data_IF_089259611806
#
_entry.id   IF_089259611806
#
_cell.length_a   1.000
_cell.length_b   1.000
_cell.length_c   1.000
_cell.angle_alpha   90.00
_cell.angle_beta   90.00
_cell.angle_gamma   90.00
#
_symmetry.space_group_name_H-M   'P 1'
#
loop_
_entity.id
_entity.type
_entity.pdbx_description
1 polymer ?
#
# COMPACT_ATOMS: atom_id res chain seq x y z
N UNK A 1 27.77 -4.68 12.58
CA UNK A 1 26.88 -4.48 12.94
C UNK A 1 27.10 -5.01 14.35
N UNK A 2 26.19 -4.36 15.40
CA UNK A 2 25.63 -4.89 16.88
C UNK A 2 24.46 -4.40 16.94
N UNK A 3 23.33 -5.92 17.39
CA UNK A 3 21.55 -5.77 17.56
C UNK A 3 21.49 -6.39 18.72
N UNK A 4 20.85 -5.29 19.56
CA UNK A 4 20.34 -5.67 20.65
C UNK A 4 18.46 -5.30 21.13
N UNK A 5 18.40 -6.79 21.52
CA UNK A 5 16.72 -6.30 21.74
C UNK A 5 16.17 -5.89 22.69
N UNK A 6 15.47 -4.90 22.54
CA UNK A 6 15.17 -3.71 23.91
C UNK A 6 14.49 -4.82 25.56
N UNK A 7 14.38 -6.25 25.45
CA UNK A 7 13.91 -6.44 26.61
C UNK A 7 15.47 -7.51 27.49
N UNK A 8 16.64 -7.18 26.94
CA UNK A 8 17.99 -7.90 27.85
C UNK A 8 18.69 -6.48 28.35
N UNK A 9 18.10 -5.16 27.94
CA UNK A 9 19.24 -4.48 28.52
C UNK A 9 19.46 -3.87 30.10
N UNK A 10 18.85 -4.31 30.54
CA UNK A 10 19.50 -4.58 32.32
C UNK A 10 20.83 -5.16 32.82
N UNK A 11 21.39 -6.19 31.65
CA UNK A 11 22.35 -7.10 31.80
C UNK A 11 23.77 -7.15 31.44
N UNK A 12 23.68 -6.03 30.60
CA UNK A 12 24.68 -6.03 29.70
C UNK A 12 25.54 -4.69 30.19
N UNK A 13 25.07 -3.49 30.93
CA UNK A 13 25.67 -2.08 31.41
C UNK A 13 27.43 -2.61 31.97
N UNK A 14 27.60 -3.99 32.25
CA UNK A 14 28.65 -4.36 33.10
C UNK A 14 29.85 -4.46 32.54
N UNK A 15 29.94 -4.59 30.95
CA UNK A 15 31.31 -5.31 30.53
C UNK A 15 31.50 -4.57 28.97
N UNK A 16 31.45 -2.94 29.14
CA UNK A 16 31.73 -2.09 27.68
C UNK A 16 32.24 -1.19 28.04
N UNK A 17 33.87 -2.06 29.00
CA UNK A 17 34.85 -1.13 28.73
C UNK A 17 35.65 -1.77 28.28
N UNK A 18 36.04 -0.97 27.34
CA UNK A 18 37.23 -1.46 26.19
C UNK A 18 36.84 -2.33 24.88
N UNK A 19 35.74 -1.31 23.67
CA UNK A 19 36.49 -1.48 22.42
C UNK A 19 36.43 -0.37 22.10
N UNK A 20 37.69 -0.11 21.03
CA UNK A 20 37.62 1.20 20.29
C UNK A 20 36.69 1.43 19.16
N UNK A 21 36.21 2.69 19.30
CA UNK A 21 34.98 2.35 18.40
C UNK A 21 35.87 3.42 17.10
N UNK A 22 35.72 2.17 16.22
CA UNK A 22 35.66 2.65 14.68
C UNK A 22 35.13 4.25 14.68
N UNK A 23 36.16 5.44 13.97
CA UNK A 23 35.61 6.42 14.01
C UNK A 23 33.99 6.37 12.57
N UNK A 24 33.04 6.36 12.83
CA UNK A 24 32.12 6.29 12.78
C UNK A 24 30.68 5.00 12.88
N UNK A 25 30.45 4.62 13.84
CA UNK A 25 29.68 4.04 14.78
C UNK A 25 28.57 4.67 15.11
N UNK A 26 27.88 4.98 14.57
CA UNK A 26 26.08 5.32 15.32
C UNK A 26 25.53 4.30 16.13
N UNK A 27 24.95 5.05 17.28
CA UNK A 27 23.86 3.97 17.82
C UNK A 27 22.20 4.77 17.38
N UNK A 28 21.70 4.02 17.04
CA UNK A 28 20.23 4.36 16.22
C UNK A 28 19.34 4.85 17.09
N UNK A 29 19.21 5.90 17.51
CA UNK A 29 17.85 6.07 18.30
C UNK A 29 17.08 7.30 17.99
N UNK A 30 15.93 7.32 18.38
CA UNK A 30 14.98 8.52 18.32
C UNK A 30 14.38 8.34 17.18
N UNK A 31 14.46 8.85 15.58
CA UNK A 31 13.71 8.97 15.01
C UNK A 31 14.18 7.65 13.76
N UNK A 32 14.04 6.61 13.96
CA UNK A 32 14.39 5.15 13.46
C UNK A 32 14.18 5.32 12.05
N UNK A 33 13.02 6.48 11.40
CA UNK A 33 12.17 5.97 10.00
C UNK A 33 13.00 6.78 9.03
N UNK A 34 14.18 7.72 9.52
CA UNK A 34 15.17 8.54 9.00
C UNK A 34 16.42 7.65 8.15
N UNK A 35 16.28 5.59 8.65
CA UNK A 35 17.41 5.13 7.93
C UNK A 35 16.19 4.10 7.15
N UNK A 36 15.20 4.44 7.38
CA UNK A 36 14.59 3.71 6.13
C UNK A 36 14.56 4.23 4.68
N UNK A 37 14.99 3.56 4.08
CA UNK A 37 14.79 3.86 2.43
C UNK A 37 14.16 3.00 1.58
N UNK A 38 12.79 3.63 1.49
CA UNK A 38 11.71 2.50 0.37
C UNK A 38 12.10 2.50 -0.84
N UNK A 39 13.19 2.67 -1.69
CA UNK A 39 13.58 2.34 -2.71
C UNK A 39 14.20 1.23 -3.00
N UNK A 40 15.03 1.01 -1.82
CA UNK A 40 15.89 -0.22 -1.99
C UNK A 40 14.81 -2.03 -2.37
N UNK A 41 15.34 -2.33 -3.70
CA UNK A 41 14.58 -3.07 -4.09
C UNK A 41 14.10 -2.77 -5.16
N UNK A 42 13.48 -1.50 -5.69
CA UNK A 42 13.17 -0.62 -6.54
C UNK A 42 13.28 -0.84 -7.70
N UNK A 43 14.74 -1.39 -8.24
CA UNK A 43 15.93 -1.18 -9.55
C UNK A 43 15.96 -2.92 -9.47
N UNK A 44 16.02 -3.43 -10.91
CA UNK A 44 16.19 -4.79 -10.96
C UNK A 44 14.76 -5.88 -10.42
N UNK A 45 15.25 -6.80 -10.10
CA UNK A 45 14.02 -8.16 -9.78
C UNK A 45 13.32 -7.77 -8.66
N UNK A 46 13.59 -6.65 -7.90
CA UNK A 46 13.07 -6.48 -6.06
C UNK A 46 11.69 -6.17 -5.94
N UNK A 47 11.23 -6.02 -7.00
CA UNK A 47 9.84 -5.46 -6.82
C UNK A 47 8.98 -4.66 -5.88
N UNK A 48 10.11 -3.66 -4.99
CA UNK A 48 9.67 -3.42 -3.79
C UNK A 48 8.50 -1.39 -4.42
N UNK A 49 8.52 -1.17 -3.38
CA UNK A 49 7.69 -0.03 -4.02
C UNK A 49 7.89 1.08 -2.93
N UNK A 50 7.99 2.33 -3.15
CA UNK A 50 8.23 3.62 -2.37
C UNK A 50 7.34 4.23 -1.77
N UNK A 51 6.03 4.02 -1.89
CA UNK A 51 5.05 4.68 -1.16
C UNK A 51 4.62 4.82 0.55
N UNK A 52 3.86 5.35 1.23
CA UNK A 52 3.59 5.64 2.29
C UNK A 52 2.03 4.39 2.59
N UNK A 53 2.90 3.53 3.77
CA UNK A 53 2.23 2.61 4.32
C UNK A 53 2.27 2.59 5.55
N UNK A 54 1.04 2.06 6.60
CA UNK A 54 0.97 1.15 8.15
C UNK A 54 1.84 0.26 7.76
N UNK A 55 2.40 0.00 9.27
CA UNK A 55 3.01 -1.36 9.44
C UNK A 55 2.08 -2.97 9.80
N UNK A 56 1.91 -3.26 8.42
CA UNK A 56 0.90 -4.48 8.47
C UNK A 56 -0.34 -4.15 7.81
N UNK A 57 -0.58 -2.51 7.58
CA UNK A 57 -1.71 -2.15 7.00
C UNK A 57 -2.29 -2.78 5.55
N UNK A 58 -3.43 -2.74 5.29
CA UNK A 58 -4.52 -2.73 4.39
C UNK A 58 -3.65 -2.26 3.51
N UNK A 59 -3.52 -0.72 3.09
CA UNK A 59 -3.06 0.36 2.73
C UNK A 59 -1.79 0.63 2.28
N UNK A 60 -1.28 0.65 0.84
CA UNK A 60 -0.10 1.15 0.67
C UNK A 60 -0.03 2.21 -0.62
N UNK A 61 -0.22 3.34 0.06
CA UNK A 61 0.04 4.49 -1.57
C UNK A 61 1.12 4.38 -2.15
N UNK A 62 1.01 3.97 -3.58
CA UNK A 62 2.24 4.37 -3.84
C UNK A 62 2.08 4.66 -5.46
N UNK A 63 2.79 5.05 -6.90
CA UNK A 63 2.56 4.95 -7.90
C UNK A 63 2.53 3.86 -8.62
N UNK A 64 2.51 3.74 -9.55
CA UNK A 64 2.78 2.74 -10.33
C UNK A 64 3.27 3.07 -11.88
N UNK A 65 4.22 2.40 -12.25
CA UNK A 65 5.08 2.72 -13.29
C UNK A 65 4.13 2.29 -14.59
N UNK A 66 4.24 2.91 -15.85
CA UNK A 66 3.56 2.11 -17.14
C UNK A 66 4.80 1.36 -17.56
N UNK A 67 5.84 0.89 -17.08
CA UNK A 67 6.31 -0.87 -17.07
C UNK A 67 5.64 -1.43 -16.44
N UNK A 68 6.05 -2.78 -16.84
CA UNK A 68 4.81 -3.52 -16.09
C UNK A 68 6.08 -4.99 -14.97
N UNK A 69 5.33 -4.23 -13.63
CA UNK A 69 6.27 -4.58 -12.44
C UNK A 69 4.92 -5.42 -11.56
N UNK A 70 5.51 -6.29 -11.20
CA UNK A 70 4.74 -6.52 -9.74
C UNK A 70 4.33 -5.97 -8.49
N UNK A 71 5.36 -5.19 -8.39
CA UNK A 71 4.94 -4.58 -7.45
C UNK A 71 4.49 -2.88 -7.63
N UNK A 72 4.23 -3.11 -8.76
CA UNK A 72 3.67 -1.26 -9.34
C UNK A 72 4.94 -0.52 -9.77
N UNK A 73 5.85 -0.56 -9.16
CA UNK A 73 7.22 0.67 -8.91
C UNK A 73 8.64 -0.51 -9.54
N UNK A 74 8.82 0.95 -10.56
CA UNK A 74 10.73 1.00 -10.69
C UNK A 74 11.04 1.75 -11.17
N UNK A 75 12.04 1.71 -9.99
CA UNK A 75 13.10 3.44 -9.54
C UNK A 75 13.83 3.57 -11.01
N UNK A 76 14.03 3.14 -12.02
CA UNK A 76 14.68 3.18 -13.65
C UNK A 76 13.37 3.75 -14.04
N UNK A 77 12.40 4.12 -14.22
CA UNK A 77 10.97 4.19 -14.90
C UNK A 77 10.69 6.02 -14.24
N UNK A 78 10.61 7.03 -15.18
CA UNK A 78 9.82 8.17 -14.85
C UNK A 78 8.71 8.68 -15.70
N UNK A 79 7.53 7.37 -16.35
CA UNK A 79 6.73 7.83 -16.67
C UNK A 79 5.85 6.62 -15.88
N UNK A 80 4.46 7.39 -15.38
CA UNK A 80 3.86 6.71 -14.10
C UNK A 80 2.56 6.93 -15.17
N UNK A 81 1.77 5.85 -14.89
CA UNK A 81 -0.01 5.55 -15.72
C UNK A 81 -0.83 6.01 -14.04
N UNK A 82 -0.21 6.64 -12.95
CA UNK A 82 -1.03 6.52 -12.13
C UNK A 82 -0.20 6.49 -10.32
N UNK A 83 -1.42 6.56 -9.44
CA UNK A 83 -0.96 6.19 -8.26
C UNK A 83 -2.13 5.29 -7.70
N UNK A 84 -1.70 4.75 -7.27
CA UNK A 84 -2.97 3.42 -6.17
C UNK A 84 -2.46 2.83 -4.73
N UNK A 85 -3.72 2.36 -4.54
CA UNK A 85 -4.01 1.91 -2.80
C UNK A 85 -3.47 1.19 -2.39
N UNK A 86 -2.98 -0.40 -2.82
CA UNK A 86 -2.35 -1.66 -2.75
C UNK A 86 -1.76 -1.74 -3.57
N UNK A 87 -0.24 -2.11 -2.98
CA UNK A 87 0.53 -3.33 -3.20
C UNK A 87 1.38 -3.93 -2.66
N UNK A 88 2.18 -4.64 -3.27
CA UNK A 88 2.82 -5.89 -2.61
C UNK A 88 4.60 -5.67 -2.57
N UNK A 89 4.89 -5.47 -1.18
CA UNK A 89 6.62 -5.68 -1.33
C UNK A 89 7.45 -6.78 -1.55
N UNK A 90 8.15 -7.07 -3.06
CA UNK A 90 9.03 -8.14 -3.08
C UNK A 90 7.97 -9.35 -3.74
N UNK A 91 6.94 -8.58 -4.56
CA UNK A 91 6.11 -9.89 -4.82
C UNK A 91 6.39 -10.48 -6.27
N UNK A 92 6.26 -11.52 -7.00
CA UNK A 92 5.75 -11.97 -8.25
C UNK A 92 4.26 -11.62 -8.60
N UNK A 93 3.43 -11.37 -7.17
CA UNK A 93 1.92 -11.35 -8.30
C UNK A 93 1.40 -9.59 -8.55
N UNK A 94 0.87 -9.28 -9.35
CA UNK A 94 0.63 -8.29 -9.70
C UNK A 94 -0.52 -7.93 -9.82
N UNK A 95 -1.43 -8.30 -8.88
CA UNK A 95 -2.99 -8.36 -8.51
C UNK A 95 -3.69 -6.85 -7.93
N UNK A 96 -2.42 -6.28 -7.81
CA UNK A 96 -2.80 -5.32 -6.66
C UNK A 96 -3.36 -4.13 -7.89
N UNK A 97 -3.26 -2.69 -7.43
CA UNK A 97 -3.28 -1.41 -7.82
C UNK A 97 -4.77 -0.81 -8.01
N UNK A 98 -5.27 -1.08 -6.29
CA UNK A 98 -6.60 -0.69 -6.17
C UNK A 98 -7.09 0.81 -6.56
N UNK A 99 -8.18 1.29 -6.86
CA UNK A 99 -8.26 3.11 -7.42
C UNK A 99 -7.29 3.23 -7.84
N UNK A 100 -6.46 3.64 -9.05
CA UNK A 100 -5.57 4.24 -9.35
C UNK A 100 -6.04 5.83 -9.53
N UNK A 101 -5.34 6.58 -9.54
CA UNK A 101 -5.86 8.06 -9.43
C UNK A 101 -4.39 8.80 -10.80
N UNK A 102 -4.66 9.64 -11.46
CA UNK A 102 -3.54 10.39 -12.28
C UNK A 102 -4.17 11.61 -12.39
N UNK A 103 -3.33 12.60 -11.60
CA UNK A 103 -3.98 14.40 -11.94
C UNK A 103 -3.61 15.02 -12.88
N UNK A 104 -4.29 15.81 -13.50
CA UNK A 104 -3.59 16.48 -14.62
C UNK A 104 -3.95 18.06 -14.85
N UNK A 105 -3.51 18.56 -15.54
CA UNK A 105 -4.46 19.81 -16.17
C UNK A 105 -5.09 20.02 -17.70
N UNK A 106 -5.31 20.76 -17.53
CA UNK A 106 -6.14 21.13 -19.03
C UNK A 106 -6.99 19.74 -20.22
N UNK A 107 -6.89 19.84 -21.07
CA UNK A 107 -7.68 18.62 -22.21
C UNK A 107 -6.59 17.20 -22.13
N UNK A 108 -7.70 15.98 -21.92
CA UNK A 108 -7.08 15.39 -22.20
C UNK A 108 -7.83 14.20 -23.47
N UNK A 109 -7.69 13.72 -24.65
CA UNK A 109 -8.38 12.71 -25.50
C UNK A 109 -8.29 11.64 -25.58
N UNK A 110 -6.68 10.98 -25.12
CA UNK A 110 -7.03 9.52 -25.22
C UNK A 110 -7.67 9.11 -24.10
N UNK A 111 -7.96 7.68 -24.32
CA UNK A 111 -8.12 6.94 -22.86
C UNK A 111 -7.41 6.07 -21.73
N UNK A 112 -5.91 6.23 -22.70
CA UNK A 112 -4.51 6.19 -22.00
C UNK A 112 -4.26 7.17 -21.29
N UNK A 113 -4.01 6.95 -20.10
CA UNK A 113 -3.23 8.04 -19.31
C UNK A 113 -1.92 7.75 -18.47
N UNK A 114 -1.16 8.57 -18.93
CA UNK A 114 0.31 8.25 -18.00
C UNK A 114 0.78 9.85 -17.97
N UNK A 115 1.78 10.56 -17.20
CA UNK A 115 2.74 11.46 -17.45
C UNK A 115 4.48 10.91 -16.28
N UNK A 116 5.10 11.97 -17.31
CA UNK A 116 6.28 11.65 -16.81
C UNK A 116 6.49 12.61 -15.52
N UNK A 117 7.49 11.90 -14.51
CA UNK A 117 7.76 12.96 -13.49
C UNK A 117 9.25 13.00 -13.67
N UNK A 118 8.88 14.00 -12.03
CA UNK A 118 10.82 14.70 -12.28
C UNK A 118 11.26 13.71 -10.87
N UNK A 119 12.01 13.30 -11.18
CA UNK A 119 12.71 12.49 -10.32
C UNK A 119 13.73 13.03 -9.32
N UNK A 120 14.19 14.14 -9.41
CA UNK A 120 15.40 14.66 -8.98
C UNK A 120 14.09 15.60 -7.46
N UNK A 121 12.38 15.36 -7.65
CA UNK A 121 11.41 15.60 -6.41
C UNK A 121 10.87 14.65 -6.00
N UNK A 122 11.65 13.47 -6.29
CA UNK A 122 10.78 12.18 -6.04
C UNK A 122 11.57 11.80 -4.55
N UNK A 123 10.55 11.63 -3.44
CA UNK A 123 10.77 11.44 -2.31
C UNK A 123 9.99 10.43 -1.46
N UNK A 124 10.67 9.21 -0.93
CA UNK A 124 9.53 7.85 -0.04
C UNK A 124 10.36 7.94 1.27
N UNK A 125 9.64 7.76 2.32
CA UNK A 125 9.68 6.82 3.36
C UNK A 125 8.09 6.39 3.94
N UNK A 126 8.67 5.70 4.78
CA UNK A 126 7.40 4.82 5.46
C UNK A 126 6.22 5.44 5.77
N UNK A 127 6.25 6.99 5.90
CA UNK A 127 5.42 7.42 5.90
C UNK A 127 5.08 8.55 5.48
N UNK A 128 5.49 8.84 3.97
CA UNK A 128 5.35 9.73 3.14
C UNK A 128 5.84 9.51 1.67
N UNK A 129 4.96 9.66 0.95
CA UNK A 129 6.02 9.61 -0.57
C UNK A 129 5.05 11.42 -1.22
N UNK A 130 6.09 11.53 -2.27
CA UNK A 130 5.54 12.35 -3.10
C UNK A 130 7.08 12.59 -4.79
N UNK A 131 6.11 13.01 -5.35
CA UNK A 131 7.09 13.45 -6.48
C UNK A 131 6.33 14.89 -7.67
N UNK A 132 6.58 15.46 -8.46
CA UNK A 132 6.43 16.66 -9.46
C UNK A 132 6.31 15.85 -10.76
N UNK A 133 4.75 15.89 -11.71
CA UNK A 133 4.42 15.52 -12.51
C UNK A 133 5.56 16.35 -13.78
N UNK A 134 5.91 16.18 -14.53
CA UNK A 134 6.65 17.34 -15.48
C UNK A 134 5.59 18.11 -16.04
N UNK A 135 4.93 17.37 -17.37
CA UNK A 135 4.36 18.37 -17.87
C UNK A 135 2.76 19.38 -17.77
N UNK A 136 2.45 18.36 -16.04
CA UNK A 136 1.19 19.37 -15.87
C UNK A 136 2.23 20.23 -14.34
N UNK A 137 3.23 19.69 -13.51
CA UNK A 137 3.39 20.51 -12.54
C UNK A 137 3.03 20.09 -11.49
N UNK A 138 1.81 19.47 -11.57
CA UNK A 138 1.55 18.82 -10.61
C UNK A 138 2.50 18.18 -9.22
N UNK A 139 2.30 18.67 -8.31
CA UNK A 139 3.08 18.03 -7.04
C UNK A 139 2.07 16.42 -6.66
N UNK A 140 2.48 15.52 -6.18
CA UNK A 140 1.63 14.53 -5.69
C UNK A 140 2.31 14.11 -4.39
N UNK A 141 1.91 13.77 -3.26
CA UNK A 141 1.85 13.40 -2.25
C UNK A 141 1.35 12.18 -1.70
N UNK A 142 1.21 11.39 -0.73
CA UNK A 142 0.71 10.42 -0.06
C UNK A 142 0.82 10.41 0.92
N UNK A 143 0.08 10.00 2.06
CA UNK A 143 0.22 9.06 3.70
C UNK A 143 -0.77 8.23 3.62
N UNK A 144 -0.85 7.50 4.37
CA UNK A 144 -1.79 6.16 4.84
C UNK A 144 -2.26 6.06 6.10
N UNK A 145 -3.10 5.70 6.74
CA UNK A 145 -3.48 5.10 7.79
C UNK A 145 -3.45 3.22 7.64
N UNK A 146 -3.94 2.19 8.14
CA UNK A 146 -4.11 1.02 8.41
C UNK A 146 -4.81 0.68 7.11
N UNK A 147 -6.49 1.39 6.92
CA UNK A 147 -7.15 1.54 5.90
C UNK A 147 -7.30 2.44 4.71
N UNK A 148 -6.50 3.95 4.68
CA UNK A 148 -6.98 4.79 4.28
C UNK A 148 -5.66 5.16 3.43
N UNK A 149 -5.47 5.71 2.37
CA UNK A 149 -4.61 6.13 1.43
C UNK A 149 -4.97 7.21 1.49
N UNK A 150 -4.28 8.81 2.08
CA UNK A 150 -4.54 9.85 1.93
C UNK A 150 -3.53 10.56 0.53
N UNK A 151 -4.20 11.14 -0.47
CA UNK A 151 -3.97 11.83 -1.46
C UNK A 151 -3.61 13.01 -1.29
N UNK A 152 -2.87 14.55 -1.53
CA UNK A 152 -2.75 15.56 -2.11
C UNK A 152 -1.72 16.12 -3.34
N UNK A 153 -2.69 16.63 -4.02
CA UNK A 153 -2.47 16.88 -5.39
C UNK A 153 -2.64 18.58 -5.55
N UNK A 154 -1.21 18.94 -5.41
CA UNK A 154 -1.33 20.45 -5.95
C UNK A 154 -1.09 21.13 -7.26
N UNK A 155 -2.17 21.44 -7.72
CA UNK A 155 -1.97 21.99 -8.99
C UNK A 155 -1.20 23.03 -9.21
N UNK A 156 0.21 23.24 -9.64
CA UNK A 156 0.68 24.07 -9.73
C UNK A 156 0.55 25.04 -11.52
N UNK A 157 0.22 23.92 -12.00
CA UNK A 157 0.53 24.29 -13.62
C UNK A 157 -0.85 25.01 -13.80
N UNK A 158 -0.44 25.72 -15.38
CA UNK A 158 -1.96 26.39 -16.14
C UNK A 158 -3.11 25.70 -16.30
N UNK A 159 -4.18 25.97 -16.41
CA UNK A 159 -5.26 25.57 -16.86
C UNK A 159 -6.30 24.87 -15.85
N UNK A 160 -7.08 24.35 -16.38
CA UNK A 160 -8.47 23.63 -15.06
C UNK A 160 -8.04 22.07 -14.68
N UNK A 161 -7.91 22.07 -13.33
CA UNK A 161 -7.41 20.74 -12.85
C UNK A 161 -8.33 19.29 -12.73
N UNK A 162 -7.61 18.69 -12.94
CA UNK A 162 -8.11 17.47 -13.59
C UNK A 162 -7.91 16.36 -12.79
N UNK A 163 -8.61 15.30 -12.56
CA UNK A 163 -8.06 13.71 -11.94
C UNK A 163 -8.35 12.70 -12.92
N UNK A 164 -7.63 11.89 -13.84
CA UNK A 164 -8.31 10.77 -13.68
C UNK A 164 -8.43 9.89 -12.68
N UNK A 165 -9.55 8.82 -12.46
CA UNK A 165 -9.79 7.77 -11.43
C UNK A 165 -10.32 6.66 -12.41
N UNK A 166 -9.72 5.55 -12.06
CA UNK A 166 -9.79 4.42 -12.60
C UNK A 166 -10.04 3.18 -11.84
N UNK A 167 -10.81 2.47 -11.13
CA UNK A 167 -11.05 1.72 -10.49
C UNK A 167 -11.04 0.38 -11.06
N UNK A 168 -10.34 -0.08 -12.67
CA UNK A 168 -10.75 -0.80 -13.63
C UNK A 168 -9.07 -1.43 -13.73
N UNK A 169 -8.10 -0.30 -13.68
CA UNK A 169 -6.42 -0.89 -13.30
C UNK A 169 -6.20 -2.01 -12.30
N UNK A 170 -5.39 -2.55 -13.03
CA UNK A 170 -4.24 -3.50 -11.57
C UNK A 170 -2.93 -3.39 -12.19
N UNK A 171 -2.24 -3.85 -11.56
CA UNK A 171 -0.26 -3.79 -11.67
C UNK A 171 -0.06 -4.38 -12.74
N UNK A 172 -1.62 -5.82 -13.51
CA UNK A 172 -1.34 -6.16 -14.53
C UNK A 172 -0.85 -5.78 -16.06
N UNK A 173 -0.63 -4.26 -16.12
CA UNK A 173 -0.78 -3.81 -17.25
C UNK A 173 0.34 -4.84 -18.04
N UNK A 174 0.08 -5.06 -19.37
CA UNK A 174 0.72 -5.61 -20.33
C UNK A 174 0.41 -7.39 -20.35
N UNK A 175 0.54 -7.96 -19.02
CA UNK A 175 0.31 -9.31 -18.72
C UNK A 175 -1.40 -9.69 -18.79
N UNK A 176 -2.29 -8.64 -19.04
CA UNK A 176 -3.22 -9.24 -19.20
C UNK A 176 -3.65 -9.32 -20.86
N UNK A 177 -2.83 -8.49 -22.20
CA UNK A 177 -2.82 -8.87 -23.22
C UNK A 177 -2.19 -10.31 -23.53
N UNK A 178 -2.08 -11.16 -22.47
CA UNK A 178 -1.47 -12.81 -22.57
C UNK A 178 -2.65 -13.86 -22.33
N UNK A 179 -3.53 -12.83 -20.80
CA UNK A 179 -3.88 -13.46 -20.05
C UNK A 179 -5.57 -13.06 -20.24
N UNK A 180 -5.68 -12.57 -20.66
CA UNK A 180 -7.42 -11.65 -20.37
C UNK A 180 -7.71 -10.68 -19.44
N UNK A 181 -8.64 -10.06 -19.23
CA UNK A 181 -9.05 -8.55 -18.29
C UNK A 181 -9.04 -9.27 -17.16
N UNK A 182 -7.70 -8.77 -16.00
CA UNK A 182 -7.92 -8.98 -14.82
C UNK A 182 -8.67 -8.05 -13.96
N UNK A 183 -9.55 -7.72 -13.98
CA UNK A 183 -10.85 -6.88 -13.17
C UNK A 183 -11.57 -7.55 -14.19
N UNK A 184 -12.71 -7.98 -13.71
CA UNK A 184 -14.24 -9.11 -13.99
C UNK A 184 -15.69 -7.86 -14.11
N UNK A 185 -15.00 -7.21 -13.09
CA UNK A 185 -16.10 -6.28 -12.66
C UNK A 185 -15.44 -5.14 -12.09
N UNK A 186 -15.81 -3.43 -12.25
CA UNK A 186 -16.13 -2.79 -11.23
C UNK A 186 -17.39 -2.32 -11.36
N UNK A 187 -17.81 -1.46 -10.47
CA UNK A 187 -18.79 -0.58 -10.09
C UNK A 187 -18.68 0.61 -9.54
N UNK A 188 -19.49 1.56 -9.44
CA UNK A 188 -19.32 2.55 -8.72
C UNK A 188 -20.54 3.35 -8.66
N UNK A 189 -20.68 3.93 -7.47
CA UNK A 189 -21.56 4.92 -7.10
C UNK A 189 -21.27 6.39 -6.64
N UNK A 190 -21.89 7.50 -7.24
CA UNK A 190 -21.55 9.02 -6.78
C UNK A 190 -22.46 9.43 -6.19
N UNK A 191 -22.26 10.68 -4.59
CA UNK A 191 -22.90 10.50 -3.93
C UNK A 191 -23.59 12.06 -4.62
N UNK A 192 -24.53 12.36 -4.31
CA UNK A 192 -25.49 13.72 -4.72
C UNK A 192 -24.62 14.85 -4.52
N UNK A 193 -24.06 15.19 -3.88
CA UNK A 193 -22.97 16.43 -3.62
C UNK A 193 -21.61 16.58 -4.64
N UNK A 194 -21.67 15.44 -5.29
CA UNK A 194 -20.42 15.22 -5.61
C UNK A 194 -18.97 15.25 -5.16
N UNK A 195 -19.08 14.05 -3.85
CA UNK A 195 -17.53 14.50 -3.04
C UNK A 195 -17.07 12.98 -2.41
N UNK A 196 -18.06 12.46 -2.66
CA UNK A 196 -17.64 11.18 -2.99
C UNK A 196 -17.68 9.73 -3.95
N UNK A 197 -16.86 9.02 -4.01
CA UNK A 197 -17.45 7.55 -5.04
C UNK A 197 -17.06 6.88 -4.51
N UNK A 198 -18.40 5.54 -4.16
CA UNK A 198 -18.62 4.32 -3.29
C UNK A 198 -18.39 3.38 -4.36
N UNK A 199 -17.54 2.17 -4.36
CA UNK A 199 -17.95 1.56 -5.67
C UNK A 199 -16.96 -0.21 -4.77
N UNK A 200 -17.10 -1.52 -5.91
CA UNK A 200 -16.21 -2.26 -5.85
C UNK A 200 -15.93 -3.08 -6.85
N UNK A 201 -14.74 -3.73 -6.97
CA UNK A 201 -14.18 -4.37 -7.98
C UNK A 201 -13.83 -5.82 -8.02
N UNK A 202 -14.26 -6.60 -8.68
CA UNK A 202 -13.81 -8.19 -8.39
C UNK A 202 -12.39 -8.27 -9.61
N UNK A 203 -11.49 -8.94 -8.89
CA UNK A 203 -10.11 -9.18 -9.62
C UNK A 203 -10.21 -10.32 -9.89
N UNK A 204 -9.70 -11.09 -10.94
CA UNK A 204 -9.40 -12.68 -11.11
C UNK A 204 -8.46 -12.91 -12.38
N UNK A 205 -7.05 -13.22 -11.27
CA UNK A 205 -5.90 -13.93 -11.90
C UNK A 205 -5.24 -14.59 -10.99
N UNK A 206 -4.16 -14.31 -10.55
CA UNK A 206 -3.36 -14.96 -9.88
C UNK A 206 -4.29 -15.21 -8.45
N UNK A 207 -5.08 -14.04 -8.51
CA UNK A 207 -5.98 -14.52 -7.24
C UNK A 207 -7.31 -13.92 -7.91
N UNK A 208 -8.46 -14.29 -7.10
CA UNK A 208 -9.92 -14.35 -6.90
C UNK A 208 -10.44 -13.55 -6.17
N UNK A 209 -10.58 -12.20 -6.07
CA UNK A 209 -10.65 -10.87 -4.95
C UNK A 209 -11.41 -10.12 -4.90
N UNK A 210 -12.82 -10.19 -4.08
CA UNK A 210 -13.18 -8.46 -3.99
C UNK A 210 -12.78 -7.46 -3.08
N UNK A 211 -12.54 -6.22 -3.54
CA UNK A 211 -12.39 -5.26 -2.70
C UNK A 211 -13.41 -3.89 -3.48
N UNK A 212 -13.65 -3.51 -2.02
CA UNK A 212 -14.61 -2.75 -1.67
C UNK A 212 -13.84 -0.79 -1.45
N UNK A 213 -14.43 0.19 -2.12
CA UNK A 213 -13.50 1.51 -1.56
C UNK A 213 -14.81 2.21 -1.92
N UNK A 214 -14.35 3.26 -0.30
CA UNK A 214 -14.91 4.72 -0.85
C UNK A 214 -13.70 5.65 -1.06
N UNK A 215 -13.66 6.69 -1.84
CA UNK A 215 -13.15 7.63 -2.20
C UNK A 215 -13.58 8.97 -2.01
N UNK A 216 -13.07 9.79 -1.06
CA UNK A 216 -13.86 11.12 -0.43
C UNK A 216 -12.67 12.02 -1.05
N UNK A 217 -13.48 13.56 -1.62
CA UNK A 217 -12.58 14.74 -1.89
C UNK A 217 -13.41 15.90 -1.10
N UNK A 218 -12.20 16.81 -0.60
CA UNK A 218 -12.39 17.39 -0.02
C UNK A 218 -13.15 18.86 -0.34
N UNK A 219 -13.68 18.76 -1.84
CA UNK A 219 -14.60 19.62 -2.70
C UNK A 219 -15.40 19.04 -3.57
N UNK A 220 -16.42 19.27 -4.12
CA UNK A 220 -17.04 18.69 -4.92
C UNK A 220 -16.44 18.83 -6.53
N UNK A 221 -16.70 17.70 -7.05
CA UNK A 221 -16.56 17.23 -8.40
C UNK A 221 -16.99 17.37 -9.42
N UNK A 222 -17.13 17.83 -10.85
CA UNK A 222 -17.75 17.38 -12.05
C UNK A 222 -17.15 16.28 -12.56
N UNK A 223 -18.27 15.34 -13.03
CA UNK A 223 -17.91 13.94 -14.45
C UNK A 223 -17.61 14.68 -15.89
N UNK A 224 -16.74 14.72 -15.82
CA UNK A 224 -16.41 15.60 -17.31
C UNK A 224 -16.93 14.35 -18.66
N UNK A 225 -16.18 13.10 -18.19
CA UNK A 225 -16.06 12.49 -19.20
C UNK A 225 -16.12 11.06 -18.54
N UNK A 226 -16.99 10.08 -19.03
CA UNK A 226 -17.27 8.56 -19.04
C UNK A 226 -16.25 7.58 -19.82
N UNK A 227 -15.47 6.86 -19.04
CA UNK A 227 -14.50 5.91 -20.65
C UNK A 227 -15.14 4.50 -19.88
N UNK A 228 -15.80 4.25 -20.74
CA UNK A 228 -16.47 2.68 -20.50
C UNK A 228 -15.12 1.69 -21.06
N UNK A 229 -15.65 0.46 -20.34
CA UNK A 229 -14.66 -0.34 -21.14
C UNK A 229 -13.53 -0.57 -21.55
N UNK A 230 -12.54 -0.90 -21.25
CA UNK A 230 -11.39 -1.23 -21.81
C UNK A 230 -11.25 -2.86 -22.35
N UNK A 231 -10.91 -3.38 -23.22
CA UNK A 231 -10.66 -4.92 -23.38
C UNK A 231 -9.74 -4.84 -22.78
N UNK A 232 -8.56 -4.68 -22.82
CA UNK A 232 -7.40 -4.74 -22.10
C UNK A 232 -7.18 -4.68 -20.75
N UNK A 233 -8.14 -4.10 -19.92
CA UNK A 233 -7.73 -4.15 -18.63
C UNK A 233 -8.66 -4.21 -17.54
N UNK A 234 -10.30 -4.66 -18.44
CA UNK A 234 -11.34 -4.90 -17.89
C UNK A 234 -12.87 -4.40 -17.88
N UNK A 235 -13.51 -5.13 -16.95
CA UNK A 235 -15.16 -4.73 -17.32
C UNK A 235 -15.24 -3.35 -16.09
N UNK A 236 -16.02 -2.10 -16.29
CA UNK A 236 -16.25 -0.86 -15.80
C UNK A 236 -15.70 0.34 -16.26
N UNK A 237 -16.18 1.17 -15.91
CA UNK A 237 -16.19 2.60 -16.24
C UNK A 237 -14.92 3.09 -15.37
N UNK A 238 -14.20 4.55 -16.10
CA UNK A 238 -13.21 5.03 -15.43
C UNK A 238 -13.75 6.59 -15.96
N UNK A 239 -13.36 7.78 -14.80
CA UNK A 239 -13.85 9.04 -15.16
C UNK A 239 -12.50 9.94 -15.22
N UNK A 240 -13.06 10.95 -15.38
CA UNK A 240 -12.00 12.27 -15.90
C UNK A 240 -12.97 13.29 -15.05
N UNK A 241 -12.62 13.28 -14.08
CA UNK A 241 -13.18 14.69 -12.59
C UNK A 241 -12.51 16.05 -13.24
N UNK A 242 -13.67 16.80 -12.77
CA UNK A 242 -12.83 17.95 -12.95
C UNK A 242 -13.36 18.97 -11.71
N UNK A 243 -12.77 19.62 -11.30
CA UNK A 243 -12.54 20.88 -9.72
C UNK A 243 -12.27 22.56 -10.18
N UNK A 244 -13.31 22.79 -9.39
CA UNK A 244 -12.93 24.18 -9.16
C UNK A 244 -11.87 24.79 -8.70
N UNK A 245 -10.35 25.14 -8.92
CA UNK A 245 -9.11 25.03 -8.32
C UNK A 245 -8.65 26.08 -8.98
N UNK A 246 -8.14 27.18 -8.11
CA UNK A 246 -7.10 28.21 -8.36
C UNK A 246 -5.69 27.44 -8.37
N UNK A 247 -4.62 28.44 -9.45
CA UNK A 247 -2.94 28.04 -9.57
C UNK A 247 -2.70 28.02 -8.20
N UNK A 248 -1.59 26.64 -7.83
CA UNK A 248 -1.27 26.19 -6.30
C UNK A 248 -2.20 25.83 -5.11
N UNK A 249 -3.62 25.79 -5.69
CA UNK A 249 -4.05 25.55 -4.47
C UNK A 249 -4.28 23.88 -4.77
N UNK A 250 -4.67 22.72 -3.65
CA UNK A 250 -4.18 21.11 -3.57
C UNK A 250 -5.97 20.74 -3.65
N UNK A 251 -5.84 19.69 -4.17
CA UNK A 251 -6.99 18.68 -3.73
C UNK A 251 -6.52 17.83 -3.04
N UNK A 252 -7.23 17.30 -1.99
CA UNK A 252 -7.40 16.22 -1.06
C UNK A 252 -8.39 15.09 -1.08
N UNK A 253 -7.26 13.80 -1.68
CA UNK A 253 -8.49 12.74 -2.00
C UNK A 253 -8.54 11.68 -1.03
N UNK A 254 -9.31 11.05 0.03
CA UNK A 254 -8.89 9.83 0.87
C UNK A 254 -9.76 8.57 0.52
N UNK A 255 -8.80 7.97 -0.11
CA UNK A 255 -9.45 6.36 -0.34
C UNK A 255 -9.14 5.45 0.94
N UNK A 256 -10.32 4.96 1.30
CA UNK A 256 -10.49 3.84 1.99
C UNK A 256 -10.82 2.32 1.00
N UNK A 257 -10.39 1.58 1.64
CA UNK A 257 -10.06 0.20 1.03
C UNK A 257 -10.61 -0.97 2.29
N UNK A 258 -11.91 -1.87 1.86
CA UNK A 258 -12.35 -2.84 2.63
C UNK A 258 -12.28 -4.15 1.90
N UNK A 259 -12.30 -5.17 2.75
CA UNK A 259 -12.60 -6.84 1.67
C UNK A 259 -13.94 -7.05 1.92
N UNK A 260 -14.54 -6.24 2.50
CA UNK A 260 -16.07 -6.61 2.97
C UNK A 260 -17.02 -6.21 2.30
N UNK A 261 -17.22 -4.33 2.69
CA UNK A 261 -18.29 -3.90 1.31
C UNK A 261 -17.53 -2.52 1.60
N UNK A 262 -18.73 -1.84 0.55
CA UNK A 262 -18.16 0.00 0.17
C UNK A 262 -18.30 0.69 1.45
N UNK A 263 -19.52 0.06 2.82
CA UNK A 263 -19.88 0.76 3.74
C UNK A 263 -18.83 0.45 4.96
N UNK A 264 -17.91 -0.70 4.51
CA UNK A 264 -16.90 -0.76 5.55
C UNK A 264 -16.01 -0.01 5.18
N UNK A 265 -15.52 -0.10 3.97
CA UNK A 265 -14.53 1.11 3.35
C UNK A 265 -14.95 2.65 4.49
N UNK A 266 -16.31 3.10 3.98
CA UNK A 266 -16.70 4.37 4.59
C UNK A 266 -16.45 4.58 5.58
N UNK A 267 -16.52 3.63 6.85
CA UNK A 267 -16.52 3.25 8.29
C UNK A 267 -14.97 3.26 8.65
N UNK A 268 -14.14 2.61 7.76
CA UNK A 268 -12.98 2.97 7.86
C UNK A 268 -12.32 4.14 7.65
N UNK A 269 -12.75 5.08 6.57
CA UNK A 269 -12.67 6.10 6.36
C UNK A 269 -12.69 7.62 7.72
N UNK A 270 -14.30 6.97 8.24
CA UNK A 270 -14.95 8.29 9.02
C UNK A 270 -13.81 7.78 10.15
N UNK A 271 -13.52 6.81 10.74
CA UNK A 271 -12.72 6.26 11.86
C UNK A 271 -11.32 6.81 11.89
N UNK A 272 -10.70 6.39 10.82
CA UNK A 272 -9.14 6.56 11.06
C UNK A 272 -8.69 7.83 10.55
N UNK A 273 -9.50 8.76 9.65
CA UNK A 273 -9.05 10.24 8.54
C UNK A 273 -10.15 11.23 9.24
N UNK A 274 -11.40 11.01 9.97
CA UNK A 274 -12.08 12.43 9.58
C UNK A 274 -11.59 13.19 10.79
N UNK A 275 -11.87 14.50 10.94
CA UNK A 275 -11.28 15.12 11.80
C UNK A 275 -9.68 15.27 11.66
N UNK A 276 -9.09 14.46 11.02
CA UNK A 276 -7.66 14.66 10.83
C UNK A 276 -6.80 14.93 9.60
N UNK A 277 -5.99 16.13 10.00
CA UNK A 277 -5.18 16.94 8.78
C UNK A 277 -4.26 15.82 7.91
N UNK A 278 -3.70 15.85 6.18
CA UNK A 278 -2.87 15.30 6.14
C UNK A 278 -1.26 15.09 7.01
N UNK A 279 -1.14 16.12 7.59
CA UNK A 279 0.13 16.64 8.37
C UNK A 279 -0.01 15.63 9.74
N UNK A 280 -1.01 15.63 10.18
CA UNK A 280 -1.60 15.00 11.75
C UNK A 280 -0.84 13.16 11.23
N UNK A 281 -2.02 12.93 10.07
CA UNK A 281 -1.95 11.26 9.65
C UNK A 281 -0.66 10.90 9.37
N UNK A 282 0.25 11.64 8.93
CA UNK A 282 1.75 10.99 8.32
C UNK A 282 2.58 11.29 9.68
N UNK A 283 2.17 11.87 10.52
CA UNK A 283 2.69 11.79 12.07
C UNK A 283 2.63 11.10 12.92
N UNK A 284 1.65 10.47 12.99
CA UNK A 284 1.13 8.89 13.76
C UNK A 284 1.51 7.94 12.84
N UNK A 285 1.54 7.91 11.42
CA UNK A 285 2.04 6.92 10.62
C UNK A 285 3.38 6.36 11.14
N UNK A 286 4.70 7.79 11.04
CA UNK A 286 5.67 7.89 11.32
C UNK A 286 5.82 7.66 12.96
N UNK A 287 5.39 7.82 13.71
CA UNK A 287 4.95 7.68 15.37
C UNK A 287 4.60 6.20 15.13
N UNK A 288 4.19 5.26 14.59
CA UNK A 288 3.92 3.53 14.35
C UNK A 288 5.17 2.97 13.87
N UNK A 289 5.49 3.55 13.02
CA UNK A 289 6.98 2.91 12.47
C UNK A 289 7.75 3.67 13.22
N UNK A 290 8.19 4.38 14.22
CA UNK A 290 9.32 4.30 14.89
C UNK A 290 9.33 3.13 16.24
N UNK A 291 7.87 2.97 16.96
CA UNK A 291 7.60 2.28 17.38
C UNK A 291 7.86 1.07 17.31
N UNK A 292 7.30 0.21 16.16
CA UNK A 292 7.97 -0.85 15.46
C UNK A 292 9.44 -1.17 15.25
N UNK A 293 10.14 -0.04 15.00
CA UNK A 293 11.98 -0.44 14.90
C UNK A 293 12.12 -0.25 15.62
N UNK A 294 11.52 0.73 17.14
CA UNK A 294 12.40 0.59 18.14
C UNK A 294 12.62 -0.26 19.14
N UNK A 295 11.90 -1.58 18.60
CA UNK A 295 11.76 -2.87 19.08
C UNK A 295 13.20 -3.84 19.23
N UNK A 296 14.14 -2.89 18.33
CA UNK A 296 15.68 -3.19 17.74
C UNK A 296 16.51 -2.18 18.22
N UNK A 297 17.52 -2.29 18.64
CA UNK A 297 18.47 -1.05 18.64
C UNK A 297 19.44 -1.77 17.82
N UNK A 298 20.06 -0.57 16.64
CA UNK A 298 21.29 -1.02 16.19
C UNK A 298 22.07 -0.53 16.08
N UNK A 299 23.60 -0.54 16.14
CA UNK A 299 24.71 0.05 16.16
C UNK A 299 25.53 0.15 14.77
N UNK A 300 25.95 1.00 14.16
CA UNK A 300 26.90 0.64 12.67
C UNK A 300 27.34 1.91 12.41
N UNK A 301 27.83 1.77 11.02
CA UNK A 301 27.62 3.13 10.10
C UNK A 301 26.17 3.32 9.33
N UNK A 302 26.27 4.64 8.88
CA UNK A 302 24.92 4.99 8.13
C UNK A 302 24.44 4.25 7.17
N UNK A 303 25.43 3.15 6.88
CA UNK A 303 25.12 2.78 5.53
C UNK A 303 24.50 1.02 6.12
N UNK A 304 25.23 0.94 7.23
CA UNK A 304 24.32 -0.41 7.83
C UNK A 304 23.08 -0.25 8.21
N UNK A 305 22.77 1.16 9.47
CA UNK A 305 21.87 1.73 9.70
C UNK A 305 20.93 1.27 8.53
N UNK A 306 20.94 2.31 7.59
CA UNK A 306 20.07 1.97 6.36
C UNK A 306 19.72 0.68 6.48
N UNK A 307 20.63 -0.26 5.71
CA UNK A 307 19.84 -1.52 5.02
C UNK A 307 19.71 -2.16 5.95
N UNK A 308 19.76 -2.23 7.60
CA UNK A 308 19.04 -2.79 8.23
C UNK A 308 17.90 -2.45 8.48
N UNK A 309 17.47 -1.11 8.72
CA UNK A 309 16.11 -1.32 9.15
C UNK A 309 14.86 -0.90 8.18
N UNK A 310 15.55 -0.92 6.52
CA UNK A 310 14.98 -0.51 5.58
C UNK A 310 14.52 -2.42 5.86
N UNK A 311 15.56 -3.20 5.86
CA UNK A 311 15.07 -4.66 5.95
C UNK A 311 14.22 -4.71 7.27
N UNK A 312 13.92 -4.44 8.32
CA UNK A 312 12.96 -4.16 9.47
C UNK A 312 11.53 -3.41 8.90
N UNK A 313 11.78 -2.55 7.86
CA UNK A 313 10.31 -1.94 7.35
C UNK A 313 10.05 -2.74 6.20
N UNK A 314 10.39 -3.72 5.33
CA UNK A 314 10.13 -4.69 3.97
C UNK A 314 9.59 -5.56 5.20
N UNK A 315 10.29 -6.18 6.12
CA UNK A 315 9.04 -7.60 7.04
C UNK A 315 8.30 -7.05 7.86
N UNK A 316 7.72 -5.36 7.83
CA UNK A 316 6.70 -5.45 8.79
C UNK A 316 5.61 -4.51 7.86
N UNK A 317 5.86 -4.29 6.29
CA UNK A 317 5.20 -4.24 5.40
C UNK A 317 3.52 -5.51 5.28
N UNK A 318 4.08 -6.60 5.35
CA UNK A 318 3.16 -7.51 5.49
C UNK A 318 3.66 -9.04 6.72
N UNK A 319 2.67 -9.03 6.43
CA UNK A 319 1.12 -9.97 6.18
C UNK A 319 0.43 -8.52 6.18
N UNK A 320 -0.89 -8.22 5.58
CA UNK A 320 -1.40 -7.00 5.49
C UNK A 320 -2.76 -7.67 6.44
N UNK A 321 -3.49 -7.01 7.45
CA UNK A 321 -4.17 -7.19 8.21
C UNK A 321 -5.65 -6.26 7.48
N UNK A 322 -6.20 -7.24 6.91
CA UNK A 322 -7.85 -7.57 6.45
C UNK A 322 -8.73 -7.35 6.90
N UNK A 323 -8.77 -7.01 8.47
CA UNK A 323 -9.90 -7.22 8.98
C UNK A 323 -10.56 -5.17 8.92
N UNK A 324 -11.81 -5.37 8.76
CA UNK A 324 -12.68 -3.81 8.84
C UNK A 324 -12.58 -3.32 10.51
N UNK A 325 -12.85 -2.02 10.21
CA UNK A 325 -12.66 -1.70 11.88
C UNK A 325 -14.05 -1.91 12.53
N UNK A 326 -14.60 -2.83 12.15
CA UNK A 326 -15.52 -3.53 12.52
C UNK A 326 -15.44 -4.89 13.45
N UNK A 327 -14.39 -5.32 12.73
CA UNK A 327 -13.74 -6.75 13.12
C UNK A 327 -14.10 -7.67 12.13
N UNK A 328 -15.04 -7.41 11.07
CA UNK A 328 -15.43 -8.01 9.72
C UNK A 328 -14.00 -8.54 9.01
N UNK A 329 -14.01 -9.42 8.13
CA UNK A 329 -13.28 -9.94 7.30
C UNK A 329 -13.81 -10.55 6.39
N UNK A 330 -12.95 -10.94 5.08
CA UNK A 330 -13.93 -11.82 3.78
C UNK A 330 -12.90 -12.94 4.05
N UNK A 331 -13.28 -14.01 4.17
CA UNK A 331 -12.90 -15.38 4.49
C UNK A 331 -11.94 -16.36 2.89
N UNK A 332 -11.09 -17.14 3.16
CA UNK A 332 -10.61 -17.50 2.08
C UNK A 332 -11.59 -18.29 1.30
N UNK A 333 -13.10 -18.86 1.69
CA UNK A 333 -14.05 -19.53 1.57
C UNK A 333 -14.73 -18.33 0.85
N UNK A 334 -14.84 -16.85 0.42
CA UNK A 334 -15.34 -15.74 0.04
C UNK A 334 -16.82 -14.92 1.37
N UNK A 335 -17.03 -15.88 2.68
CA UNK A 335 -18.05 -15.59 3.34
C UNK A 335 -17.25 -14.14 3.87
N UNK A 336 -18.08 -13.26 4.61
CA UNK A 336 -18.08 -12.50 5.45
C UNK A 336 -18.12 -13.11 6.99
N UNK A 337 -16.89 -12.60 8.16
CA UNK A 337 -16.99 -13.48 9.46
C UNK A 337 -16.31 -12.22 10.45
N UNK A 338 -16.39 -12.40 11.19
CA UNK A 338 -15.83 -11.87 12.63
C UNK A 338 -14.68 -12.65 12.79
N UNK A 339 -13.63 -11.80 12.61
CA UNK A 339 -11.66 -11.99 13.51
C UNK A 339 -12.10 -12.52 14.78
N UNK A 340 -11.95 -13.78 15.39
CA UNK A 340 -11.88 -14.07 16.48
C UNK A 340 -10.47 -13.28 17.47
N UNK A 341 -9.25 -12.93 17.04
CA UNK A 341 -8.60 -12.35 17.48
C UNK A 341 -8.57 -10.70 17.21
N UNK A 342 -9.55 -10.12 16.64
CA UNK A 342 -9.77 -9.14 15.90
C UNK A 342 -9.03 -8.71 14.89
N UNK A 343 -8.80 -9.50 14.45
CA UNK A 343 -7.36 -9.69 13.09
C UNK A 343 -7.48 -10.54 12.22
N UNK A 344 -7.10 -10.13 10.94
CA UNK A 344 -7.06 -11.31 9.78
C UNK A 344 -6.25 -10.89 8.73
N UNK A 345 -5.65 -11.56 8.95
CA UNK A 345 -4.54 -10.99 7.74
C UNK A 345 -4.34 -11.77 6.29
N UNK A 346 -3.91 -11.28 5.12
CA UNK A 346 -4.11 -11.92 4.46
C UNK A 346 -2.37 -11.81 3.54
N UNK A 347 -1.78 -11.98 2.58
CA UNK A 347 -0.13 -11.76 1.68
C UNK A 347 0.60 -12.79 2.57
N UNK A 348 0.33 -13.88 3.41
CA UNK A 348 0.87 -14.39 4.11
C UNK A 348 1.62 -15.39 2.94
N UNK A 349 3.12 -15.76 2.91
CA UNK A 349 3.46 -16.43 2.15
C UNK A 349 4.69 -17.16 2.85
N UNK A 350 3.93 -18.75 2.95
CA UNK A 350 4.77 -19.30 4.15
C UNK A 350 5.90 -20.11 3.62
N UNK A 351 5.71 -20.22 2.47
CA UNK A 351 6.69 -20.80 1.58
C UNK A 351 8.21 -20.16 1.69
N UNK A 352 8.27 -18.76 1.62
CA UNK A 352 9.07 -17.76 1.86
C UNK A 352 9.97 -17.54 2.97
N UNK A 353 8.24 -17.26 4.05
CA UNK A 353 8.88 -16.54 5.06
C UNK A 353 8.83 -17.57 6.62
N UNK A 354 8.76 -19.23 6.39
CA UNK A 354 8.72 -20.21 7.60
C UNK A 354 10.39 -19.72 8.04
N UNK A 355 11.46 -19.42 7.32
CA UNK A 355 12.76 -19.92 7.55
C UNK A 355 13.41 -18.73 8.49
N UNK A 356 12.62 -17.55 8.34
CA UNK A 356 13.04 -16.38 9.36
C UNK A 356 12.24 -15.48 9.50
N UNK A 357 11.19 -14.89 8.77
CA UNK A 357 10.29 -14.02 9.10
C UNK A 357 9.50 -14.29 10.33
N UNK A 358 8.84 -15.58 10.38
CA UNK A 358 7.87 -15.99 11.03
C UNK A 358 8.72 -16.45 12.75
N UNK A 359 9.98 -16.84 12.57
CA UNK A 359 10.69 -17.12 13.98
C UNK A 359 10.71 -15.54 14.16
N UNK A 360 10.93 -14.31 13.54
CA UNK A 360 11.75 -13.23 14.08
C UNK A 360 10.11 -12.65 14.88
N UNK A 361 9.19 -12.93 13.99
CA UNK A 361 8.00 -12.39 14.38
C UNK A 361 7.76 -12.78 15.97
N UNK A 362 7.86 -14.00 16.55
CA UNK A 362 7.46 -14.26 17.61
C UNK A 362 8.77 -13.82 18.48
N UNK A 363 9.40 -13.13 18.22
CA UNK A 363 10.27 -12.30 19.06
C UNK A 363 10.15 -11.00 18.92
N UNK A 364 9.77 -9.92 17.68
CA UNK A 364 9.34 -8.73 17.56
C UNK A 364 8.47 -8.47 17.80
N UNK A 365 7.00 -9.26 16.96
CA UNK A 365 5.96 -8.90 17.09
C UNK A 365 4.97 -9.69 17.84
N UNK A 366 5.14 -10.60 18.98
CA UNK A 366 4.29 -11.62 19.65
C UNK A 366 2.82 -11.17 19.39
N UNK A 367 2.38 -10.21 20.09
CA UNK A 367 1.19 -9.48 19.64
C UNK A 367 0.31 -9.87 19.12
N UNK A 368 1.13 -10.32 17.87
CA UNK A 368 -0.13 -10.34 16.61
C UNK A 368 0.26 -12.03 15.67
N UNK A 369 0.87 -13.25 16.23
CA UNK A 369 1.61 -13.97 16.29
C UNK A 369 0.00 -15.15 16.63
N UNK A 370 -0.88 -14.83 17.57
CA UNK A 370 -2.06 -15.70 17.38
C UNK A 370 -2.52 -15.47 15.83
N UNK A 371 -3.31 -13.79 15.66
CA UNK A 371 -3.60 -13.75 14.44
C UNK A 371 -3.01 -14.12 13.58
N UNK A 372 -1.70 -14.50 12.95
CA UNK A 372 -1.39 -15.15 11.66
C UNK A 372 -1.53 -16.74 12.18
N UNK A 373 -1.61 -17.29 13.24
CA UNK A 373 -2.33 -18.70 13.32
C UNK A 373 -3.32 -18.76 13.04
N UNK A 374 -4.03 -18.07 13.37
CA UNK A 374 -5.77 -18.45 13.31
C UNK A 374 -6.26 -18.10 12.24
N UNK A 375 -5.38 -16.92 11.32
CA UNK A 375 -5.79 -16.86 9.66
C UNK A 375 -5.24 -18.33 9.50
N UNK A 376 -4.44 -19.17 9.73
CA UNK A 376 -3.92 -19.88 8.85
C UNK A 376 -5.09 -21.35 9.31
N UNK A 377 -5.54 -21.36 10.73
CA UNK A 377 -6.73 -22.25 11.12
C UNK A 377 -7.59 -21.82 10.31
N UNK A 378 -8.14 -20.62 9.96
CA UNK A 378 -9.01 -20.88 8.96
C UNK A 378 -9.62 -20.72 7.92
N UNK A 379 -8.25 -20.92 7.44
CA UNK A 379 -8.01 -21.37 5.56
C UNK A 379 -8.19 -22.93 5.84
N UNK A 380 -7.45 -23.10 6.55
CA UNK A 380 -7.22 -25.07 6.94
C UNK A 380 -8.80 -25.37 6.83
N UNK A 381 -9.65 -24.80 7.61
CA UNK A 381 -11.19 -24.88 8.07
C UNK A 381 -11.86 -25.05 6.95
N UNK A 382 -11.93 -23.88 5.77
CA UNK A 382 -12.12 -23.31 4.80
C UNK A 382 -12.13 -24.62 3.68
N UNK A 383 -10.69 -25.03 3.39
CA UNK A 383 -9.48 -25.94 2.57
C UNK A 383 -9.64 -27.33 2.67
N UNK A 384 -9.39 -27.41 3.86
CA UNK A 384 -9.27 -28.81 4.54
C UNK A 384 -7.77 -28.70 4.60
N UNK A 385 -6.88 -27.51 4.31
CA UNK A 385 -5.81 -28.20 4.47
C UNK A 385 -5.13 -26.39 4.90
N UNK A 386 -3.80 -26.19 5.63
CA UNK A 386 -3.10 -25.00 5.76
C UNK A 386 -3.10 -24.51 4.51
N UNK A 387 -2.57 -23.05 4.12
CA UNK A 387 -2.11 -22.30 2.62
C UNK A 387 -0.68 -22.59 3.72
N UNK A 388 0.13 -22.81 2.12
CA UNK A 388 1.20 -22.41 1.52
C UNK A 388 1.25 -20.93 1.68
N UNK A 389 0.45 -20.40 0.42
CA UNK A 389 0.22 -19.04 0.29
C UNK A 389 -1.45 -18.34 0.65
N UNK A 390 -1.57 -17.51 1.35
CA UNK A 390 -2.54 -16.47 1.19
C UNK A 390 -2.29 -15.39 0.37
N UNK A 391 -3.33 -15.00 -0.36
CA UNK A 391 -3.58 -13.65 -1.08
C UNK A 391 -5.06 -13.22 -0.61
N UNK A 392 -4.99 -12.10 -0.81
CA UNK A 392 -6.72 -11.30 -0.42
C UNK A 392 -8.17 -12.32 -0.66
N UNK A 393 -7.97 -13.64 -1.30
CA UNK A 393 -8.47 -14.86 -2.18
C UNK A 393 -9.14 -15.57 -1.65
N UNK A 394 -9.80 -16.53 -2.15
CA UNK A 394 -10.69 -17.91 -1.86
C UNK A 394 -9.70 -18.68 -2.68
N UNK A 395 -9.18 -18.59 -3.51
CA UNK A 395 -8.50 -19.56 -4.20
C UNK A 395 -7.01 -20.03 -5.13
N UNK A 396 -6.34 -19.35 -4.08
CA UNK A 396 -5.09 -19.88 -4.74
C UNK A 396 -4.25 -20.68 -3.42
N UNK A 397 -4.90 -22.15 -3.38
CA UNK A 397 -4.48 -23.12 -2.78
C UNK A 397 -3.75 -24.04 -3.49
N UNK A 398 -2.30 -23.82 -3.87
CA UNK A 398 -1.55 -24.59 -4.49
C UNK A 398 -1.58 -25.96 -3.02
N UNK A 399 -2.15 -26.97 -3.70
CA UNK A 399 -2.60 -28.36 -3.14
C UNK A 399 -1.35 -28.57 -3.56
N UNK A 400 -0.57 -29.61 -2.05
CA UNK A 400 0.42 -29.85 -2.27
C UNK A 400 0.56 -31.26 -2.72
N UNK A 401 -0.56 -31.97 -3.45
CA UNK A 401 -1.09 -33.14 -4.32
C UNK A 401 -0.14 -32.94 -5.83
N UNK A 402 0.70 -32.20 -6.00
CA UNK A 402 1.57 -32.64 -7.42
C UNK A 402 3.19 -32.04 -7.19
N UNK A 403 3.71 -32.73 -6.20
CA UNK A 403 5.21 -32.69 -6.11
C UNK A 403 5.46 -34.63 -6.12
#
# INVERSE_FOLDING_TARGET
MRVMCGKTLAFVAALSATCALAAGNVVARGDLVRWVDPFVGSVGPGNTFPGACRPFGLVQASPDVAKLTPGGYKGDCDEFVGFSNTHLSGTGNPACGDVRMLPFVGEHESDFFSAKVDKSTERGAPDYYAVTLKESGVRVEATATERVGLWRFTYAGEGPARLFFDPVSSLCLGWSRKWGPNVVSAEMSISPDGREIRGGRHVKEWADREMFYCARFDRPFRVLRRIPKNPFEGEGERLVLGFDLKKGEALEVRVAISTVSAEGAAKALAMESDGKTFAQIRAETRAKWNELLARVVAEGSDADLTNFYTSLYHLFIQPNDITDVDGRYRGADGKVALAPSGRYYSTLSLWDTFRAAHPLYTILTQERVDGFVETMLAHGRAHGHLPVWTSTMPRLVMSQRRM
#
